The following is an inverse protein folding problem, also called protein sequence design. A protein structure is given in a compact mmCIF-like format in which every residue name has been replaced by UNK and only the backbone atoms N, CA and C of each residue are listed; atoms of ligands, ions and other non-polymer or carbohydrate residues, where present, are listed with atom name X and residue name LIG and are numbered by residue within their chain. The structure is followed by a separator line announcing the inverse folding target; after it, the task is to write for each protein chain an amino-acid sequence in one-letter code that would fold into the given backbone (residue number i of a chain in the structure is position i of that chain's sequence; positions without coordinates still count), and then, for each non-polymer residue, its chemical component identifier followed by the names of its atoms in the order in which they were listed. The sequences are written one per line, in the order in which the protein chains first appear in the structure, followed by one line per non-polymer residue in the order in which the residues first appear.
data_IF_066461967712
#
_entry.id   IF_066461967712
#
_cell.length_a   1.000
_cell.length_b   1.000
_cell.length_c   1.000
_cell.angle_alpha   90.00
_cell.angle_beta   90.00
_cell.angle_gamma   90.00
#
_symmetry.space_group_name_H-M   'P 1'
#
loop_
_entity.id
_entity.type
_entity.pdbx_description
1 polymer ?
#
# COMPACT_ATOMS: atom_id res chain seq x y z
N UNK A 1 26.39 16.68 -16.30
CA UNK A 1 25.86 15.40 -15.83
C UNK A 1 24.45 16.30 -15.48
N UNK A 2 23.23 15.53 -16.29
CA UNK A 2 22.09 16.01 -16.23
C UNK A 2 21.52 15.73 -14.52
N UNK A 3 21.17 16.40 -13.88
CA UNK A 3 20.79 16.04 -12.51
C UNK A 3 18.87 15.60 -12.77
N UNK A 4 18.82 14.19 -12.51
CA UNK A 4 17.48 13.72 -12.45
C UNK A 4 16.71 14.22 -11.24
N UNK A 5 16.35 15.14 -10.74
CA UNK A 5 15.20 15.41 -9.69
C UNK A 5 14.09 14.42 -9.66
N UNK A 6 14.14 13.51 -8.67
CA UNK A 6 12.89 12.41 -8.71
C UNK A 6 11.72 12.98 -8.94
N UNK A 7 10.86 13.55 -9.80
CA UNK A 7 9.50 13.86 -10.20
C UNK A 7 9.06 13.01 -8.87
N UNK A 8 8.47 13.26 -7.75
CA UNK A 8 7.07 13.09 -7.22
C UNK A 8 5.97 12.42 -8.15
N UNK A 9 5.89 11.01 -8.17
CA UNK A 9 4.99 10.61 -8.64
C UNK A 9 3.42 11.06 -8.09
N UNK A 10 2.97 11.74 -9.04
CA UNK A 10 1.48 11.96 -8.24
C UNK A 10 0.73 10.87 -7.73
N UNK A 11 0.76 10.43 -6.28
CA UNK A 11 0.05 8.97 -5.78
C UNK A 11 -1.60 9.36 -6.75
N UNK A 12 -2.52 8.96 -7.32
CA UNK A 12 -3.37 9.19 -7.95
C UNK A 12 -4.66 8.92 -6.54
N UNK A 13 -5.58 9.77 -6.88
CA UNK A 13 -6.28 10.33 -6.04
C UNK A 13 -7.56 8.65 -6.24
N UNK A 14 -7.94 8.62 -7.21
CA UNK A 14 -8.72 7.45 -7.54
C UNK A 14 -7.89 5.93 -7.08
N UNK A 15 -7.08 5.58 -6.98
CA UNK A 15 -6.08 4.37 -6.18
C UNK A 15 -6.14 4.62 -5.06
N UNK A 16 -6.79 5.86 -4.32
CA UNK A 16 -6.92 5.76 -2.96
C UNK A 16 -8.24 5.54 -2.46
N UNK A 17 -9.22 6.16 -3.84
CA UNK A 17 -10.70 6.17 -3.78
C UNK A 17 -10.81 4.53 -3.82
N UNK A 18 -10.62 3.53 -5.03
CA UNK A 18 -10.62 2.62 -4.92
C UNK A 18 -10.30 1.88 -4.00
N UNK A 19 -9.04 1.76 -3.29
CA UNK A 19 -8.72 0.49 -2.25
C UNK A 19 -8.81 0.80 -1.03
N UNK A 20 -9.35 2.09 -0.71
CA UNK A 20 -9.96 2.09 1.00
C UNK A 20 -11.28 3.00 0.99
N UNK A 21 -11.61 3.92 0.12
CA UNK A 21 -13.09 4.77 0.50
C UNK A 21 -14.38 3.68 0.06
N UNK A 22 -14.15 3.08 -1.26
CA UNK A 22 -14.88 2.24 -1.64
C UNK A 22 -15.13 1.07 -0.40
N UNK A 23 -14.06 -0.06 -0.13
CA UNK A 23 -14.72 -1.02 0.83
C UNK A 23 -14.85 -0.43 1.86
N UNK A 24 -14.45 0.95 2.69
CA UNK A 24 -14.87 1.01 3.38
C UNK A 24 -16.38 1.58 3.85
N UNK A 25 -16.96 2.19 2.60
CA UNK A 25 -18.46 2.24 2.20
C UNK A 25 -19.24 1.40 2.38
N UNK A 26 -18.77 0.11 1.71
CA UNK A 26 -19.21 -1.38 1.88
C UNK A 26 -19.62 -1.82 3.17
N UNK A 27 -18.66 -1.39 3.98
CA UNK A 27 -18.74 -2.29 5.31
C UNK A 27 -20.06 -1.32 6.55
N UNK A 28 -19.47 0.05 6.26
CA UNK A 28 -20.14 0.77 6.74
C UNK A 28 -22.11 0.55 6.49
N UNK A 29 -22.12 0.46 5.20
CA UNK A 29 -23.29 0.11 4.40
C UNK A 29 -23.82 -1.06 5.16
N UNK A 30 -23.01 -2.06 5.01
CA UNK A 30 -23.86 -2.93 6.21
C UNK A 30 -23.70 -3.10 7.43
N UNK A 31 -22.88 -1.91 7.97
CA UNK A 31 -23.06 -1.52 9.40
C UNK A 31 -24.59 -1.34 9.66
N UNK A 32 -24.57 -0.15 8.94
CA UNK A 32 -26.39 0.92 8.90
C UNK A 32 -27.51 -0.58 8.93
N UNK A 33 -27.43 -1.23 7.68
CA UNK A 33 -28.48 -2.17 7.41
C UNK A 33 -28.42 -3.26 8.89
N UNK A 34 -27.83 -3.52 9.50
CA UNK A 34 -27.59 -4.40 10.67
C UNK A 34 -27.73 -3.53 11.74
N UNK A 35 -27.68 -2.23 12.10
CA UNK A 35 -28.38 -1.45 12.79
C UNK A 35 -29.96 -0.93 12.74
N UNK A 36 -30.42 -1.01 11.69
CA UNK A 36 -31.45 -0.59 11.46
C UNK A 36 -33.08 -2.09 11.07
N UNK A 37 -32.30 -3.26 11.37
CA UNK A 37 -33.49 -4.08 11.38
C UNK A 37 -32.54 -4.97 12.73
N UNK A 38 -32.50 -4.87 13.85
CA UNK A 38 -31.90 -6.20 14.71
C UNK A 38 -32.62 -7.48 14.95
N UNK A 39 -33.54 -7.37 14.15
CA UNK A 39 -34.38 -8.71 14.33
C UNK A 39 -33.70 -9.96 14.35
N UNK A 40 -33.65 -10.93 14.89
CA UNK A 40 -32.91 -12.01 15.12
C UNK A 40 -32.89 -12.99 13.71
N UNK A 41 -33.80 -12.75 12.81
CA UNK A 41 -34.58 -13.52 12.06
C UNK A 41 -34.03 -13.09 10.55
N UNK A 42 -33.23 -11.92 10.46
CA UNK A 42 -32.70 -11.16 9.28
C UNK A 42 -31.29 -11.28 9.00
N UNK A 43 -30.69 -11.55 10.01
CA UNK A 43 -29.23 -11.53 9.96
C UNK A 43 -28.29 -11.97 8.86
N UNK A 44 -29.17 -12.64 7.72
CA UNK A 44 -28.41 -13.19 7.24
C UNK A 44 -27.79 -12.34 5.46
N UNK A 45 -28.82 -11.66 5.54
CA UNK A 45 -28.19 -10.48 4.49
C UNK A 45 -26.97 -9.35 4.88
N UNK A 46 -27.47 -8.75 6.43
CA UNK A 46 -25.83 -8.12 6.89
C UNK A 46 -25.00 -8.78 7.45
N UNK A 47 -25.02 -9.77 7.62
CA UNK A 47 -24.02 -11.15 7.39
C UNK A 47 -22.63 -11.05 6.63
N UNK A 48 -23.75 -11.27 5.70
CA UNK A 48 -22.76 -11.90 4.17
C UNK A 48 -22.31 -10.28 3.83
N UNK A 49 -23.01 -9.44 3.97
CA UNK A 49 -22.56 -7.92 3.61
C UNK A 49 -20.98 -7.37 4.07
N UNK A 50 -21.64 -7.55 5.49
CA UNK A 50 -20.35 -6.85 6.64
C UNK A 50 -19.11 -7.92 6.24
N UNK A 51 -19.39 -9.57 6.06
CA UNK A 51 -18.63 -10.00 5.78
C UNK A 51 -18.26 -10.06 4.33
N UNK A 52 -18.62 -9.63 3.46
CA UNK A 52 -17.85 -8.70 1.91
C UNK A 52 -16.82 -7.86 2.20
N UNK A 53 -17.53 -6.74 3.22
CA UNK A 53 -17.20 -5.60 3.39
C UNK A 53 -15.64 -5.80 3.87
N UNK A 54 -15.53 -6.53 5.13
CA UNK A 54 -14.39 -6.73 5.85
C UNK A 54 -13.18 -7.88 4.73
N UNK A 55 -13.72 -8.65 4.03
CA UNK A 55 -12.75 -9.10 3.25
C UNK A 55 -12.18 -8.56 2.10
N UNK A 56 -12.96 -8.00 1.57
CA UNK A 56 -12.72 -6.70 0.61
C UNK A 56 -11.09 -5.77 1.44
N UNK A 57 -11.68 -5.64 2.68
CA UNK A 57 -10.77 -4.63 3.31
C UNK A 57 -9.37 -5.15 3.73
N UNK A 58 -9.61 -6.38 3.96
CA UNK A 58 -8.51 -7.40 4.22
C UNK A 58 -7.44 -7.57 3.15
N UNK A 59 -7.99 -7.77 2.26
CA UNK A 59 -7.68 -8.33 0.72
C UNK A 59 -6.66 -7.19 0.13
N UNK A 60 -7.10 -6.00 0.61
CA UNK A 60 -6.59 -4.53 0.29
C UNK A 60 -5.20 -4.04 1.11
N UNK A 61 -5.14 -4.69 2.37
CA UNK A 61 -4.35 -4.52 3.52
C UNK A 61 -3.34 -4.89 3.42
N UNK A 62 -3.65 -7.06 2.86
CA UNK A 62 -2.59 -7.96 2.70
C UNK A 62 -1.74 -7.60 1.17
N UNK A 63 -2.33 -6.83 0.21
CA UNK A 63 -1.87 -6.56 -1.07
C UNK A 63 -1.17 -5.73 -0.66
N UNK A 64 -1.21 -4.38 -0.26
CA UNK A 64 -0.46 -2.98 0.21
C UNK A 64 0.96 -3.40 1.04
N UNK A 65 0.65 -4.55 2.07
CA UNK A 65 1.68 -5.22 2.56
C UNK A 65 2.67 -5.80 1.77
N UNK A 66 2.22 -6.74 1.17
CA UNK A 66 2.83 -7.33 0.46
C UNK A 66 3.85 -6.88 -1.27
N UNK A 67 2.88 -5.37 -1.66
CA UNK A 67 3.67 -4.67 -2.42
C UNK A 67 4.50 -3.34 -1.65
N UNK A 68 4.36 -3.35 -0.44
CA UNK A 68 5.35 -2.61 0.44
C UNK A 68 7.00 -3.47 0.74
N UNK A 69 6.79 -4.96 0.83
CA UNK A 69 7.84 -5.72 0.60
C UNK A 69 8.56 -5.97 0.21
N UNK A 70 7.95 -6.02 -1.62
CA UNK A 70 8.73 -5.84 -3.22
C UNK A 70 9.34 -4.53 -3.44
N UNK A 71 8.93 -4.08 -2.67
CA UNK A 71 10.01 -2.64 -3.22
C UNK A 71 11.27 -2.50 -2.38
N UNK A 72 11.10 -3.10 -1.04
CA UNK A 72 12.08 -3.17 -0.20
C UNK A 72 12.96 -4.36 -0.82
N UNK A 73 12.72 -5.09 -1.02
CA UNK A 73 13.43 -6.57 -1.72
C UNK A 73 13.89 -5.94 -2.93
N UNK A 74 13.03 -5.33 -3.95
CA UNK A 74 13.71 -4.68 -5.17
C UNK A 74 15.02 -3.58 -4.91
N UNK A 75 14.79 -2.60 -3.66
CA UNK A 75 16.06 -1.92 -3.49
C UNK A 75 17.21 -2.76 -2.73
N UNK A 76 16.90 -3.83 -2.34
CA UNK A 76 18.13 -4.39 -1.64
C UNK A 76 18.85 -5.10 -2.94
N UNK A 77 18.06 -5.56 -3.85
CA UNK A 77 18.46 -6.00 -5.16
C UNK A 77 19.67 -5.18 -5.90
N UNK A 78 19.00 -4.14 -5.94
CA UNK A 78 19.26 -3.18 -7.06
C UNK A 78 20.48 -2.29 -6.08
N UNK A 79 20.89 -2.50 -4.64
CA UNK A 79 22.22 -2.27 -4.21
C UNK A 79 23.11 -2.83 -4.14
N UNK A 80 22.75 -4.41 -4.05
CA UNK A 80 23.51 -5.59 -4.62
C UNK A 80 24.07 -5.14 -5.96
N UNK A 81 23.66 -5.57 -6.74
CA UNK A 81 23.96 -4.95 -8.44
C UNK A 81 25.12 -3.84 -8.50
N UNK A 82 24.58 -2.68 -7.54
CA UNK A 82 25.49 -1.44 -7.48
C UNK A 82 26.57 -1.99 -6.75
N UNK A 83 26.87 -2.82 -5.65
CA UNK A 83 28.64 -3.43 -5.22
C UNK A 83 28.75 -3.99 -5.80
N UNK A 84 28.30 -4.96 -6.59
CA UNK A 84 28.90 -5.82 -7.56
C UNK A 84 29.71 -5.25 -8.68
N UNK A 85 28.80 -4.28 -9.23
CA UNK A 85 29.97 -3.43 -10.32
C UNK A 85 30.69 -2.35 -10.29
N UNK A 86 30.48 -1.63 -9.12
CA UNK A 86 31.20 -0.61 -8.42
C UNK A 86 32.42 -1.00 -6.89
N UNK A 87 31.84 -2.54 -6.55
CA UNK A 87 33.24 -2.44 -5.46
C UNK A 87 32.73 -2.00 -4.13
N UNK A 88 31.93 -0.76 -3.93
CA UNK A 88 31.15 -0.26 -2.91
C UNK A 88 29.79 0.28 -2.56
N UNK A 89 29.43 0.53 -1.73
CA UNK A 89 27.82 0.86 -1.28
C UNK A 89 27.50 2.26 -1.65
N UNK A 90 26.24 2.04 -2.73
CA UNK A 90 25.74 3.33 -3.17
C UNK A 90 25.37 4.39 -2.12
N UNK A 91 25.25 4.28 -0.91
CA UNK A 91 25.42 5.12 0.12
C UNK A 91 26.55 5.44 0.95
N UNK A 92 27.85 4.78 0.98
CA UNK A 92 29.04 5.03 0.55
C UNK A 92 29.16 6.35 -0.22
N UNK A 93 29.08 6.22 -1.45
CA UNK A 93 29.30 6.93 -2.96
C UNK A 93 28.73 8.32 -2.91
N UNK A 94 27.59 8.04 -2.35
CA UNK A 94 27.07 9.68 -1.89
C UNK A 94 27.63 10.26 -0.25
N UNK A 95 28.38 9.99 0.45
CA UNK A 95 29.26 10.16 1.67
C UNK A 95 29.99 10.88 1.23
N UNK A 96 31.11 9.93 0.47
CA UNK A 96 32.38 10.29 -0.51
C UNK A 96 32.09 11.61 -1.44
N UNK A 97 31.27 11.66 -2.07
CA UNK A 97 31.02 13.17 -2.79
C UNK A 97 30.39 14.36 -1.90
N UNK A 98 29.96 14.17 -0.31
CA UNK A 98 29.48 15.32 0.20
C UNK A 98 30.54 15.34 1.46
N UNK A 99 31.61 14.86 1.34
CA UNK A 99 33.07 15.30 1.94
C UNK A 99 33.82 16.16 0.99
N UNK A 100 33.42 16.75 0.11
CA UNK A 100 34.28 18.17 0.12
C UNK A 100 33.48 19.04 0.41
N UNK A 101 34.11 19.90 1.42
CA UNK A 101 34.67 20.99 2.16
C UNK A 101 35.93 21.25 2.48
#
# INVERSE_FOLDING_TARGET
MPNQTPAREPTSPLLVTVRYVLPIAVVVAGLIFFLTDPTVRNFEGPAALIGAGLSVLLLNVLHRAGVRGDVDRDREAAARSYFDAHGHWPDEARQAGGMSK
#
